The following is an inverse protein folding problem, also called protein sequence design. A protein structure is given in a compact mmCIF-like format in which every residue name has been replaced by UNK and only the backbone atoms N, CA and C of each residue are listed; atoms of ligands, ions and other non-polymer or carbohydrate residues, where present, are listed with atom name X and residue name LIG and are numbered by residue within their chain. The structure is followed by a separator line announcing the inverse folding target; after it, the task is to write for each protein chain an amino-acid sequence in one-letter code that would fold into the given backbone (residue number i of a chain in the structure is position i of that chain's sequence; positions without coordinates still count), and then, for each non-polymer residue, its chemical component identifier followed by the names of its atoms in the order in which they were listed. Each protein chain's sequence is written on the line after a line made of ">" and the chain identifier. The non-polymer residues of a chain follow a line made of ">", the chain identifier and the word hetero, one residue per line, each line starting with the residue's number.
data_IF_868244761110
#
_entry.id   IF_868244761110
#
_cell.length_a   1.000
_cell.length_b   1.000
_cell.length_c   1.000
_cell.angle_alpha   90.00
_cell.angle_beta   90.00
_cell.angle_gamma   90.00
#
_symmetry.space_group_name_H-M   'P 1'
#
loop_
_entity.id
_entity.type
_entity.pdbx_description
1 polymer ?
#
# COMPACT_ATOMS: atom_id res chain seq x y z
N UNK A 1 5.79 21.09 -22.26
CA UNK A 1 6.00 19.02 -21.60
C UNK A 1 4.91 18.98 -20.89
N UNK A 2 3.75 18.32 -20.86
CA UNK A 2 2.98 18.10 -20.41
C UNK A 2 3.35 17.39 -18.72
N UNK A 3 2.93 17.53 -17.73
CA UNK A 3 3.33 16.82 -16.19
C UNK A 3 3.60 15.30 -16.38
N UNK A 4 3.88 14.84 -16.52
CA UNK A 4 4.39 13.06 -16.46
C UNK A 4 3.65 12.71 -15.00
N UNK A 5 2.37 12.37 -15.21
CA UNK A 5 1.56 11.71 -14.21
C UNK A 5 2.30 10.36 -13.49
N UNK A 6 2.85 9.95 -12.33
CA UNK A 6 3.29 9.36 -11.40
C UNK A 6 2.25 8.14 -10.84
N UNK A 7 1.59 8.76 -10.41
CA UNK A 7 -0.12 8.16 -9.87
C UNK A 7 -1.11 9.43 -10.02
N UNK A 8 -2.57 8.38 -9.35
CA UNK A 8 -3.59 9.68 -9.18
C UNK A 8 -4.81 8.74 -8.75
N UNK A 9 -5.15 9.83 -7.67
CA UNK A 9 -6.64 8.74 -7.48
C UNK A 9 -7.73 9.93 -7.58
N UNK A 10 -8.81 9.30 -7.65
CA UNK A 10 -9.70 10.77 -7.27
C UNK A 10 -11.20 10.21 -6.94
N UNK A 11 -12.23 10.70 -6.26
CA UNK A 11 -13.25 10.45 -5.28
C UNK A 11 -14.31 11.80 -5.20
N UNK A 12 -15.47 11.86 -5.11
CA UNK A 12 -16.27 12.49 -4.88
C UNK A 12 -17.77 12.04 -4.92
N UNK A 13 -18.56 13.56 -5.80
CA UNK A 13 -20.08 13.46 -5.57
C UNK A 13 -20.60 13.49 -6.79
N UNK A 14 -21.51 13.25 -7.52
CA UNK A 14 -21.77 13.88 -9.21
C UNK A 14 -22.02 15.22 -9.39
N UNK A 15 -21.57 16.19 -8.00
CA UNK A 15 -21.16 17.84 -8.31
C UNK A 15 -19.76 17.94 -7.84
N UNK A 16 -19.25 17.19 -7.12
CA UNK A 16 -17.86 17.69 -6.96
C UNK A 16 -17.29 16.47 -7.09
N UNK A 17 -15.77 17.11 -7.81
CA UNK A 17 -14.88 15.44 -7.66
C UNK A 17 -13.56 16.12 -7.24
N UNK A 18 -12.91 15.17 -6.83
CA UNK A 18 -11.64 15.30 -5.84
C UNK A 18 -10.21 14.48 -6.73
N UNK A 19 -9.86 15.21 -6.79
CA UNK A 19 -8.42 14.14 -7.49
C UNK A 19 -7.19 14.54 -6.40
N UNK A 20 -6.00 13.76 -6.21
CA UNK A 20 -5.29 13.63 -5.86
C UNK A 20 -4.23 12.77 -6.67
N UNK A 21 -3.05 13.92 -7.10
CA UNK A 21 -2.24 13.54 -8.05
C UNK A 21 -1.02 13.58 -7.46
N UNK A 22 0.21 12.70 -7.78
CA UNK A 22 1.46 12.76 -7.45
C UNK A 22 2.27 13.13 -8.86
N UNK A 23 3.21 13.89 -9.29
CA UNK A 23 3.36 14.45 -10.87
C UNK A 23 4.79 15.15 -10.82
N UNK A 24 5.58 14.99 -12.12
CA UNK A 24 6.89 15.44 -12.27
C UNK A 24 6.70 17.20 -12.63
N UNK A 25 7.65 17.56 -12.15
CA UNK A 25 7.35 19.31 -12.60
C UNK A 25 8.54 18.83 -13.83
N UNK A 26 8.76 20.53 -14.28
CA UNK A 26 9.55 20.73 -15.56
C UNK A 26 11.22 20.95 -14.93
N UNK A 27 10.95 20.92 -13.54
CA UNK A 27 12.87 21.04 -13.27
C UNK A 27 12.96 19.40 -12.46
N UNK A 28 12.28 18.17 -12.57
CA UNK A 28 12.49 17.39 -12.47
C UNK A 28 11.97 17.19 -11.01
N UNK A 29 11.41 17.82 -10.23
CA UNK A 29 11.26 17.90 -8.98
C UNK A 29 9.68 17.04 -9.02
N UNK A 30 9.48 16.29 -7.68
CA UNK A 30 8.09 15.85 -7.56
C UNK A 30 7.01 16.95 -6.51
N UNK A 31 5.86 16.90 -6.82
CA UNK A 31 4.84 17.02 -6.42
C UNK A 31 3.68 16.62 -6.42
N UNK A 32 3.07 16.71 -4.74
CA UNK A 32 1.23 16.15 -4.70
C UNK A 32 0.58 17.61 -4.84
N UNK A 33 -0.40 17.18 -6.13
CA UNK A 33 -1.15 18.05 -6.16
C UNK A 33 -2.79 17.95 -6.06
N UNK A 34 -3.48 18.55 -5.30
CA UNK A 34 -4.85 17.82 -4.44
C UNK A 34 -6.05 18.93 -5.63
N UNK A 35 -6.80 18.80 -6.04
CA UNK A 35 -7.75 19.28 -7.04
C UNK A 35 -9.03 18.67 -6.31
N UNK A 36 -9.27 19.79 -6.44
CA UNK A 36 -11.20 19.91 -6.08
C UNK A 36 -11.83 20.71 -7.30
N UNK A 37 -12.48 20.05 -7.84
CA UNK A 37 -13.35 20.63 -9.16
C UNK A 37 -14.79 19.93 -8.70
N UNK A 38 -15.60 21.48 -8.77
CA UNK A 38 -17.09 21.51 -8.78
C UNK A 38 -17.73 21.61 -10.05
N UNK A 39 -19.05 21.01 -10.36
CA UNK A 39 -19.86 21.76 -11.51
C UNK A 39 -20.46 23.15 -11.19
N UNK A 40 -20.59 24.01 -12.04
CA UNK A 40 -21.38 24.85 -11.73
C UNK A 40 -22.93 24.53 -12.53
N UNK A 41 -23.70 25.60 -11.97
CA UNK A 41 -24.80 25.80 -12.76
C UNK A 41 -24.90 25.82 -14.30
N UNK A 42 -23.80 26.46 -14.70
CA UNK A 42 -23.89 26.43 -15.93
C UNK A 42 -23.49 25.27 -16.83
N UNK A 43 -22.73 24.69 -15.94
CA UNK A 43 -22.29 23.15 -16.98
C UNK A 43 -20.78 23.51 -16.86
N UNK A 44 -20.08 24.42 -16.75
CA UNK A 44 -18.60 24.00 -16.55
C UNK A 44 -18.05 23.30 -15.29
N UNK A 45 -16.94 23.07 -14.94
CA UNK A 45 -16.63 23.00 -13.69
C UNK A 45 -15.55 24.00 -13.26
N UNK A 46 -15.52 24.24 -12.18
CA UNK A 46 -14.40 25.40 -11.18
C UNK A 46 -13.63 24.53 -10.88
N UNK A 47 -12.33 24.52 -10.90
CA UNK A 47 -11.40 23.58 -10.17
C UNK A 47 -10.38 24.53 -9.63
N UNK A 48 -9.70 24.28 -8.29
CA UNK A 48 -8.97 24.52 -7.29
C UNK A 48 -8.21 23.73 -7.06
N UNK A 49 -7.26 24.05 -7.43
CA UNK A 49 -5.55 23.05 -6.94
C UNK A 49 -5.08 23.78 -5.77
N UNK A 50 -4.28 22.93 -5.11
CA UNK A 50 -2.98 23.22 -4.10
C UNK A 50 -2.17 22.43 -4.64
N UNK A 51 -0.56 22.55 -4.42
CA UNK A 51 0.36 21.85 -4.74
C UNK A 51 1.32 21.81 -3.89
N UNK A 52 2.04 20.61 -3.58
CA UNK A 52 3.19 20.51 -2.70
C UNK A 52 4.05 19.85 -2.85
N UNK A 53 5.26 20.74 -2.68
CA UNK A 53 6.68 20.02 -3.55
C UNK A 53 7.80 19.29 -2.42
N UNK A 54 8.00 18.11 -2.99
CA UNK A 54 9.08 17.21 -2.35
C UNK A 54 9.49 18.06 -1.04
N UNK A 55 10.57 18.95 -0.88
CA UNK A 55 10.60 19.81 0.05
C UNK A 55 9.99 20.01 1.47
N UNK A 56 8.88 19.79 1.37
CA UNK A 56 7.74 20.21 1.75
C UNK A 56 6.85 18.95 2.42
N UNK A 57 7.23 18.00 1.65
CA UNK A 57 6.16 16.80 1.69
C UNK A 57 5.98 16.21 3.58
N UNK A 58 7.31 16.16 4.02
CA UNK A 58 7.65 15.55 5.49
C UNK A 58 6.70 16.53 6.22
N UNK A 59 6.52 17.68 6.19
CA UNK A 59 5.08 18.57 6.62
C UNK A 59 3.92 18.35 6.74
N UNK A 60 3.96 18.42 5.23
CA UNK A 60 2.50 17.71 4.79
C UNK A 60 2.06 16.21 5.79
N UNK A 61 2.58 15.26 5.75
CA UNK A 61 2.45 14.00 6.33
C UNK A 61 2.19 14.24 7.94
N UNK A 62 3.35 14.83 8.34
CA UNK A 62 3.04 15.19 9.65
C UNK A 62 1.65 15.99 10.30
N UNK A 63 1.43 17.23 9.26
CA UNK A 63 0.23 17.72 10.08
C UNK A 63 -0.79 16.93 9.58
N UNK A 64 -0.76 16.55 8.51
CA UNK A 64 -2.34 15.54 8.20
C UNK A 64 -2.36 14.44 9.53
N UNK A 65 -0.74 13.91 10.03
CA UNK A 65 -1.05 12.96 11.27
C UNK A 65 -1.55 13.37 12.15
N UNK A 66 -1.16 14.62 12.83
CA UNK A 66 -1.23 15.66 14.28
C UNK A 66 -2.85 15.71 14.03
N UNK A 67 -3.36 16.31 13.08
CA UNK A 67 -5.02 16.39 12.39
C UNK A 67 -6.08 15.22 12.48
N UNK A 68 -5.52 14.43 12.03
CA UNK A 68 -6.33 13.02 12.14
C UNK A 68 -6.36 12.08 13.39
N UNK A 69 -4.85 12.49 14.43
CA UNK A 69 -4.93 11.91 15.59
C UNK A 69 -5.71 13.23 16.47
N UNK A 70 -5.54 14.56 16.51
CA UNK A 70 -6.37 15.60 17.40
C UNK A 70 -7.88 15.24 16.52
N UNK A 71 -8.49 14.86 15.60
CA UNK A 71 -9.70 14.61 15.46
C UNK A 71 -10.71 12.88 16.43
N UNK A 72 -9.57 12.37 16.59
CA UNK A 72 -9.83 11.26 17.15
C UNK A 72 -10.28 11.22 18.43
N UNK A 73 -9.05 12.27 19.03
CA UNK A 73 -9.12 12.01 20.52
C UNK A 73 -10.12 12.93 21.04
N UNK A 74 -10.49 14.45 20.02
CA UNK A 74 -11.53 15.43 20.89
C UNK A 74 -12.86 14.47 20.16
N UNK A 75 -13.30 14.03 19.83
CA UNK A 75 -14.56 13.49 19.05
C UNK A 75 -15.33 11.99 19.40
N UNK A 76 -14.22 11.66 20.42
CA UNK A 76 -14.81 9.80 20.38
C UNK A 76 -14.70 9.36 19.48
N UNK A 77 -13.72 9.90 18.50
CA UNK A 77 -14.03 8.51 16.69
C UNK A 77 -14.90 8.32 16.59
N UNK A 78 -16.01 8.93 15.90
CA UNK A 78 -17.14 8.08 15.26
C UNK A 78 -16.86 8.20 13.51
N UNK A 79 -16.84 9.82 13.46
CA UNK A 79 -16.89 10.30 12.09
C UNK A 79 -15.46 9.91 10.76
N UNK A 80 -14.50 9.74 11.38
CA UNK A 80 -12.99 9.26 11.13
C UNK A 80 -13.15 8.09 10.87
N UNK A 81 -13.52 7.43 12.02
CA UNK A 81 -13.50 5.89 12.16
C UNK A 81 -14.14 5.02 11.18
N UNK A 82 -15.54 5.98 10.79
CA UNK A 82 -16.74 5.44 9.91
C UNK A 82 -16.46 5.73 8.96
N UNK A 83 -15.84 7.08 8.32
CA UNK A 83 -15.35 7.43 7.26
C UNK A 83 -14.11 6.53 6.95
N UNK A 84 -13.47 5.93 7.34
CA UNK A 84 -12.12 4.91 7.36
C UNK A 84 -12.71 3.61 7.20
N UNK A 85 -14.28 3.29 7.74
CA UNK A 85 -14.52 1.97 8.03
C UNK A 85 -15.42 1.82 6.51
N UNK A 86 -16.09 3.05 6.45
CA UNK A 86 -17.10 3.39 4.91
C UNK A 86 -16.19 3.55 3.71
N UNK A 87 -15.36 4.11 3.59
CA UNK A 87 -13.98 4.15 2.70
C UNK A 87 -13.57 2.48 2.90
N UNK A 88 -13.26 1.44 3.46
CA UNK A 88 -13.20 -0.10 2.80
C UNK A 88 -14.98 -1.05 2.95
N UNK A 89 -15.42 -0.57 1.42
CA UNK A 89 -15.35 -1.94 0.54
C UNK A 89 -13.83 -2.23 0.22
N UNK A 90 -12.90 -2.69 1.07
CA UNK A 90 -11.69 -3.02 1.09
C UNK A 90 -11.51 -4.25 0.39
N UNK A 91 -11.34 -4.59 -0.68
CA UNK A 91 -10.41 -5.53 -1.67
C UNK A 91 -9.34 -5.90 -0.87
N UNK A 92 -9.16 -6.94 -0.36
CA UNK A 92 -8.14 -8.04 0.05
C UNK A 92 -7.68 -7.70 1.59
N UNK A 93 -6.63 -8.00 2.00
CA UNK A 93 -6.42 -8.60 3.76
C UNK A 93 -7.32 -7.64 4.48
N UNK A 94 -6.90 -6.26 4.41
CA UNK A 94 -7.78 -5.53 5.33
C UNK A 94 -9.36 -5.47 5.63
N UNK A 95 -9.52 -6.51 4.91
CA UNK A 95 -11.70 -6.58 4.83
C UNK A 95 -11.42 -7.72 5.37
N UNK A 96 -10.57 -8.52 6.15
CA UNK A 96 -10.87 -9.72 6.98
C UNK A 96 -10.61 -9.44 8.41
N UNK A 97 -11.40 -10.53 8.93
CA UNK A 97 -11.49 -10.10 10.65
C UNK A 97 -10.06 -10.05 11.28
N UNK A 98 -9.73 -8.58 11.97
CA UNK A 98 -8.53 -8.00 12.94
C UNK A 98 -8.06 -9.29 13.10
N UNK A 99 -8.31 -10.72 13.63
CA UNK A 99 -7.65 -11.97 14.10
C UNK A 99 -6.94 -12.64 13.25
N UNK A 100 -7.90 -12.48 11.77
CA UNK A 100 -6.97 -13.23 10.75
C UNK A 100 -5.95 -12.68 9.99
N UNK A 101 -5.63 -11.16 9.69
CA UNK A 101 -4.87 -10.90 9.25
C UNK A 101 -3.70 -11.10 9.21
N UNK A 102 -2.32 -11.23 8.91
CA UNK A 102 -1.40 -12.21 8.99
C UNK A 102 -0.27 -11.37 10.10
N UNK A 103 -0.67 -9.68 9.84
CA UNK A 103 0.48 -8.52 10.62
C UNK A 103 -0.28 -9.41 12.22
N UNK A 104 -1.84 -8.81 12.89
CA UNK A 104 -1.91 -9.18 13.63
C UNK A 104 -2.15 -10.41 13.79
N UNK A 105 -2.53 -11.33 13.52
CA UNK A 105 -2.45 -12.94 13.44
C UNK A 105 -1.02 -13.48 14.01
N UNK A 106 0.39 -12.33 13.78
CA UNK A 106 1.65 -13.11 14.12
C UNK A 106 1.90 -12.14 15.60
N UNK A 107 1.23 -11.13 15.60
CA UNK A 107 1.14 -10.12 17.14
C UNK A 107 0.06 -11.55 18.40
N UNK A 108 -1.08 -11.31 18.05
CA UNK A 108 -1.82 -11.74 18.83
C UNK A 108 -1.85 -13.68 18.75
N UNK A 109 -1.31 -14.46 18.20
CA UNK A 109 -1.36 -16.13 18.18
C UNK A 109 0.02 -16.67 17.25
N UNK A 110 1.09 -15.74 17.53
CA UNK A 110 2.35 -15.95 16.81
C UNK A 110 2.92 -16.86 16.00
N UNK A 111 3.96 -16.74 15.07
CA UNK A 111 4.26 -17.08 13.91
C UNK A 111 3.87 -18.75 13.42
N UNK A 112 3.62 -19.52 14.59
CA UNK A 112 3.09 -20.52 14.29
C UNK A 112 1.60 -21.33 13.85
N UNK A 113 0.52 -19.90 13.93
CA UNK A 113 -0.36 -19.89 13.73
C UNK A 113 -0.38 -19.22 12.26
N UNK A 114 0.34 -19.08 11.34
CA UNK A 114 0.53 -18.76 9.99
C UNK A 114 0.63 -19.52 9.10
N UNK A 115 0.38 -19.64 8.36
CA UNK A 115 0.44 -20.63 7.06
C UNK A 115 1.89 -19.93 6.56
N UNK A 116 2.38 -20.37 5.25
CA UNK A 116 4.02 -20.50 4.56
C UNK A 116 3.34 -19.12 3.58
N UNK A 117 2.06 -19.27 3.27
CA UNK A 117 1.64 -17.73 1.82
C UNK A 117 1.34 -16.57 3.35
N UNK A 118 0.85 -16.66 4.56
CA UNK A 118 0.25 -15.61 5.41
C UNK A 118 2.21 -15.39 5.84
N UNK A 119 2.83 -15.60 6.17
CA UNK A 119 4.46 -15.85 6.35
C UNK A 119 5.04 -15.07 5.31
N UNK A 120 5.12 -15.47 3.89
CA UNK A 120 5.45 -14.71 2.87
C UNK A 120 5.17 -13.42 2.32
N UNK A 121 3.54 -13.58 2.59
CA UNK A 121 3.18 -12.16 2.30
C UNK A 121 3.58 -10.83 3.41
N UNK A 122 3.68 -11.37 4.53
CA UNK A 122 4.40 -10.21 5.60
C UNK A 122 5.66 -9.85 5.19
N UNK A 123 6.37 -10.76 4.70
CA UNK A 123 8.10 -10.43 3.53
C UNK A 123 7.70 -9.45 2.57
N UNK A 124 6.70 -9.69 1.60
CA UNK A 124 6.24 -8.89 0.64
C UNK A 124 5.66 -7.68 1.19
N UNK A 125 4.66 -7.54 2.51
CA UNK A 125 4.65 -6.13 3.06
C UNK A 125 3.21 -5.72 2.52
N UNK A 126 3.24 -5.50 0.97
CA UNK A 126 2.34 -4.68 0.99
C UNK A 126 1.84 -5.52 -1.10
N UNK A 127 0.44 -5.46 -1.55
CA UNK A 127 0.32 -5.70 -2.78
C UNK A 127 0.58 -5.19 -4.00
N UNK A 128 0.24 -5.10 -5.09
CA UNK A 128 -0.49 -3.88 -6.28
C UNK A 128 -1.89 -4.05 -6.30
N UNK A 129 -1.76 -2.59 -7.04
CA UNK A 129 -3.56 -2.36 -7.42
C UNK A 129 -4.19 -4.09 -7.74
N UNK A 130 -3.82 -4.91 -8.19
CA UNK A 130 -4.30 -6.00 -8.75
C UNK A 130 -4.47 -7.33 -7.79
N UNK A 131 -3.35 -7.53 -6.76
CA UNK A 131 -2.76 -8.23 -5.96
C UNK A 131 -2.49 -8.14 -5.13
N UNK A 132 -3.22 -8.51 -3.95
CA UNK A 132 -2.63 -8.26 -2.75
C UNK A 132 -1.27 -8.92 -2.13
N UNK A 133 -0.60 -8.75 -1.32
CA UNK A 133 0.62 -9.45 -0.16
C UNK A 133 0.18 -10.79 -0.63
N UNK A 134 -0.96 -11.55 -0.12
CA UNK A 134 -1.23 -12.92 0.34
C UNK A 134 -1.10 -13.64 -1.40
N UNK A 135 -2.13 -12.88 -2.41
CA UNK A 135 -1.87 -13.16 -3.72
C UNK A 135 -1.15 -13.30 -4.27
N UNK A 136 0.03 -12.63 -4.14
CA UNK A 136 1.47 -12.95 -4.82
C UNK A 136 2.06 -13.44 -3.98
N UNK A 137 2.22 -13.91 -2.88
CA UNK A 137 2.71 -15.08 -1.68
C UNK A 137 2.54 -16.46 -2.68
N UNK A 138 0.86 -16.75 -2.88
CA UNK A 138 0.45 -17.32 -3.40
C UNK A 138 0.94 -18.17 -4.57
N UNK A 139 0.68 -16.90 -5.75
CA UNK A 139 1.45 -17.06 -6.91
C UNK A 139 3.04 -17.58 -6.79
N UNK A 140 3.60 -17.19 -5.72
CA UNK A 140 4.98 -17.86 -5.87
C UNK A 140 5.15 -18.54 -5.38
N UNK A 141 4.33 -19.30 -4.35
CA UNK A 141 4.57 -20.85 -4.06
C UNK A 141 3.83 -21.70 -5.07
N UNK A 142 2.82 -21.42 -5.65
CA UNK A 142 2.27 -21.71 -6.36
C UNK A 142 3.21 -22.53 -7.75
N UNK A 143 4.17 -21.35 -8.62
CA UNK A 143 4.88 -21.44 -9.40
C UNK A 143 6.51 -22.56 -8.69
N UNK A 144 6.52 -22.54 -7.74
CA UNK A 144 7.85 -23.82 -6.97
C UNK A 144 7.10 -24.81 -6.30
N UNK A 145 5.88 -24.94 -6.93
CA UNK A 145 4.87 -26.70 -6.78
C UNK A 145 4.72 -26.67 -5.24
N UNK A 146 4.66 -25.07 -4.18
CA UNK A 146 4.31 -25.53 -2.96
C UNK A 146 5.90 -25.96 -1.71
N UNK A 147 7.06 -26.31 -2.89
CA UNK A 147 7.78 -26.72 -1.94
C UNK A 147 8.86 -25.47 -1.18
N UNK A 148 9.30 -25.06 -0.09
CA UNK A 148 9.82 -24.49 0.50
C UNK A 148 11.39 -24.43 0.32
N UNK A 149 11.68 -25.85 -0.34
CA UNK A 149 13.35 -26.01 -0.47
C UNK A 149 13.55 -25.17 -1.56
N UNK A 150 12.95 -25.60 -3.02
CA UNK A 150 12.66 -24.69 -3.83
C UNK A 150 12.91 -23.35 -4.63
N UNK A 151 11.71 -22.94 -3.57
CA UNK A 151 11.84 -21.32 -2.79
C UNK A 151 12.84 -20.85 -2.24
N UNK A 152 13.67 -21.28 -1.54
CA UNK A 152 14.60 -21.01 -0.35
C UNK A 152 16.12 -21.28 -1.89
N UNK A 153 15.90 -21.38 -2.78
CA UNK A 153 17.18 -21.72 -4.24
C UNK A 153 16.93 -20.15 -4.70
N UNK A 154 15.86 -20.10 -5.19
CA UNK A 154 15.54 -18.75 -5.98
C UNK A 154 16.38 -17.29 -5.69
N UNK A 155 16.65 -16.74 -6.75
CA UNK A 155 17.55 -15.33 -6.28
C UNK A 155 16.31 -14.02 -6.91
N UNK A 156 17.33 -13.40 -6.62
CA UNK A 156 16.61 -11.49 -6.94
C UNK A 156 15.69 -11.02 -8.15
N UNK A 157 16.23 -12.71 -9.24
CA UNK A 157 16.07 -12.15 -10.37
C UNK A 157 14.66 -12.92 -10.73
N UNK A 158 14.51 -14.17 -9.97
CA UNK A 158 13.52 -14.89 -9.91
C UNK A 158 12.48 -14.48 -9.15
N UNK A 159 12.59 -13.61 -8.29
CA UNK A 159 11.52 -12.84 -7.88
C UNK A 159 10.82 -12.02 -8.40
N UNK A 160 11.98 -11.04 -9.33
CA UNK A 160 11.21 -10.06 -9.79
C UNK A 160 10.55 -9.85 -11.16
N UNK A 161 10.46 -11.91 -11.49
CA UNK A 161 9.32 -11.92 -12.78
C UNK A 161 7.97 -11.70 -12.29
N UNK A 162 7.70 -11.70 -10.28
CA UNK A 162 6.35 -11.62 -10.63
C UNK A 162 6.03 -9.97 -10.45
N UNK A 163 5.07 -9.28 -11.10
CA UNK A 163 4.86 -8.25 -11.40
C UNK A 163 4.02 -7.83 -10.23
N UNK A 164 4.85 -6.81 -9.54
CA UNK A 164 4.81 -6.16 -8.01
C UNK A 164 6.09 -6.98 -7.22
N UNK A 165 7.03 -7.58 -7.33
CA UNK A 165 8.09 -7.74 -6.42
C UNK A 165 9.42 -7.09 -7.03
N UNK A 166 9.33 -6.05 -6.95
CA UNK A 166 10.81 -5.32 -7.01
C UNK A 166 12.48 -5.59 -6.08
N UNK A 167 13.37 -5.67 -7.00
CA UNK A 167 14.40 -5.92 -6.45
C UNK A 167 14.57 -5.29 -4.03
N UNK A 168 13.32 -4.42 -4.02
CA UNK A 168 13.59 -4.28 -2.91
C UNK A 168 13.21 -5.97 -1.77
N UNK A 169 12.01 -5.72 -2.66
CA UNK A 169 10.73 -6.72 -1.83
C UNK A 169 11.66 -8.25 -2.29
N UNK A 170 12.29 -8.63 -3.21
CA UNK A 170 12.89 -10.07 -3.76
C UNK A 170 14.13 -9.97 -2.30
N UNK A 171 14.73 -8.93 -2.45
CA UNK A 171 16.40 -8.61 -1.25
C UNK A 171 15.63 -9.28 -0.19
N UNK A 172 14.82 -8.74 0.27
CA UNK A 172 14.26 -9.25 1.93
C UNK A 172 13.67 -10.48 2.01
N UNK A 173 12.67 -11.40 1.04
CA UNK A 173 12.37 -12.46 1.27
C UNK A 173 14.01 -13.36 0.85
N UNK A 174 14.57 -13.45 0.14
CA UNK A 174 16.24 -13.94 -0.16
C UNK A 174 16.93 -13.95 0.95
N UNK A 175 17.27 -12.35 1.59
CA UNK A 175 17.35 -12.90 2.87
C UNK A 175 16.73 -13.71 4.17
N UNK A 176 15.69 -13.21 4.30
CA UNK A 176 15.14 -14.22 5.02
C UNK A 176 15.35 -15.80 4.84
N UNK A 177 15.12 -16.09 3.36
CA UNK A 177 15.56 -17.35 3.39
C UNK A 177 16.49 -18.21 3.21
N UNK A 178 18.05 -17.10 3.19
CA UNK A 178 19.28 -17.57 4.07
C UNK A 178 19.42 -17.37 4.71
N UNK A 179 19.06 -16.44 5.59
CA UNK A 179 18.95 -16.63 7.04
C UNK A 179 18.56 -18.27 7.56
N UNK A 180 17.45 -18.48 7.21
CA UNK A 180 16.81 -19.50 7.35
C UNK A 180 17.49 -20.86 7.03
N UNK A 181 18.45 -20.99 5.99
CA UNK A 181 19.50 -21.90 5.56
C UNK A 181 20.40 -21.98 6.53
N UNK A 182 21.05 -21.05 6.64
CA UNK A 182 22.49 -20.83 7.97
C UNK A 182 21.84 -21.37 9.35
N UNK A 183 20.63 -21.25 9.87
CA UNK A 183 20.03 -21.64 10.87
C UNK A 183 20.28 -23.19 10.94
N UNK A 184 19.50 -23.87 10.30
CA UNK A 184 19.54 -25.44 9.56
C UNK A 184 20.98 -26.20 9.64
N UNK A 185 21.91 -25.40 8.42
CA UNK A 185 23.09 -25.78 8.62
C UNK A 185 24.02 -25.53 9.38
N UNK A 186 23.60 -25.29 10.45
CA UNK A 186 24.72 -24.63 12.11
C UNK A 186 24.37 -25.70 12.68
#
# INVERSE_FOLDING_TARGET
>A
MEPTYLASESFGTSSRHYFIDFNVAANDSDYIRITRSDLQINGEYKRRSICVFEEDFHFLIESFSMVFSSVIQQRKGKVITDAISAGQQGSGIKSWPVAERPREKMITAGPSALGDAELLALLIGSGTVKHSALDLANMILEDVGYDLNALSELMVEDFCRFKGIGAAKAAVIVAALELNKRIVSS
#
